data_IF_563245400560
#
_entry.id   IF_563245400560
#
_cell.length_a   1.000
_cell.length_b   1.000
_cell.length_c   1.000
_cell.angle_alpha   90.00
_cell.angle_beta   90.00
_cell.angle_gamma   90.00
#
_symmetry.space_group_name_H-M   'P 1'
#
loop_
_entity.id
_entity.type
_entity.pdbx_description
1 polymer ?
#
# COMPACT_ATOMS: atom_id res chain seq x y z
N UNK A 1 2.92 13.56 6.92
CA UNK A 1 2.46 11.76 6.44
C UNK A 1 3.12 11.69 4.92
N UNK A 2 4.40 10.75 4.79
CA UNK A 2 4.86 10.52 4.11
C UNK A 2 4.78 9.48 3.46
N UNK A 3 6.53 8.69 2.64
CA UNK A 3 6.64 7.63 2.00
C UNK A 3 7.56 7.18 3.07
N UNK A 4 7.37 5.94 2.89
CA UNK A 4 7.92 4.68 4.38
C UNK A 4 8.73 3.19 3.27
N UNK A 5 9.92 3.30 3.40
CA UNK A 5 10.17 2.33 2.48
C UNK A 5 11.31 0.94 3.49
N UNK A 6 10.79 -0.36 3.21
CA UNK A 6 11.47 -1.46 4.31
C UNK A 6 11.70 -2.63 3.43
N UNK A 7 13.00 -2.92 3.26
CA UNK A 7 13.32 -3.84 2.73
C UNK A 7 12.52 -4.45 0.84
N UNK A 8 12.78 -3.74 0.32
CA UNK A 8 11.99 -3.30 -0.98
C UNK A 8 10.55 -3.24 -0.98
N UNK A 9 9.75 -2.52 -0.18
CA UNK A 9 8.59 -2.25 0.32
C UNK A 9 8.13 -0.81 0.56
N UNK A 10 7.54 -0.20 -0.53
CA UNK A 10 7.37 1.30 0.03
C UNK A 10 6.16 1.59 0.26
N UNK A 11 5.97 2.18 1.20
CA UNK A 11 4.72 2.34 2.27
C UNK A 11 4.22 3.83 1.91
N UNK A 12 2.82 4.37 1.04
CA UNK A 12 2.52 5.90 0.74
C UNK A 12 1.36 6.18 1.67
N UNK A 13 2.02 6.88 2.56
CA UNK A 13 0.78 7.72 3.81
C UNK A 13 0.47 8.49 3.03
N UNK A 14 -0.96 8.35 2.66
CA UNK A 14 -1.72 10.21 2.07
C UNK A 14 -2.61 10.65 2.91
N UNK A 15 -2.25 11.69 3.03
CA UNK A 15 -3.14 12.74 3.78
C UNK A 15 -4.73 12.78 3.42
N UNK A 16 -5.82 13.16 4.05
CA UNK A 16 -7.15 13.55 3.82
C UNK A 16 -7.63 14.26 2.76
N UNK A 17 -8.06 13.43 1.64
CA UNK A 17 -8.34 14.65 0.45
C UNK A 17 -6.55 14.53 -1.16
N UNK A 18 -5.85 14.17 0.07
CA UNK A 18 -5.07 13.32 -1.06
C UNK A 18 -5.01 12.32 -2.11
N UNK A 19 -4.60 12.70 -3.46
CA UNK A 19 -4.83 11.45 -4.12
C UNK A 19 -3.90 11.03 -4.66
N UNK A 20 -4.02 9.69 -4.94
CA UNK A 20 -2.49 9.04 -5.40
C UNK A 20 -2.34 9.24 -6.86
N UNK A 21 -1.18 9.60 -6.81
CA UNK A 21 -0.91 9.84 -8.12
C UNK A 21 -0.33 8.74 -9.00
N UNK A 22 -0.24 9.09 -10.50
CA UNK A 22 0.93 8.04 -11.44
C UNK A 22 1.88 7.59 -11.55
N UNK A 23 2.77 8.27 -10.90
CA UNK A 23 4.25 7.98 -10.26
C UNK A 23 4.15 7.41 -9.05
N UNK A 24 3.29 6.92 -8.07
CA UNK A 24 3.01 6.83 -7.12
C UNK A 24 3.44 4.81 -7.31
N UNK A 25 2.64 4.34 -8.44
CA UNK A 25 2.36 3.08 -8.97
C UNK A 25 3.64 2.89 -9.92
N UNK A 26 4.99 4.27 -10.59
CA UNK A 26 5.89 3.66 -11.46
C UNK A 26 7.25 2.65 -10.65
N UNK A 27 7.24 2.03 -11.82
CA UNK A 27 8.59 1.25 -11.25
C UNK A 27 9.64 2.10 -10.86
N UNK A 28 10.50 1.51 -9.18
CA UNK A 28 11.92 1.87 -9.31
C UNK A 28 12.92 0.98 -9.91
N UNK A 29 13.99 1.40 -10.02
CA UNK A 29 14.73 0.06 -10.86
C UNK A 29 15.04 -0.87 -9.63
N UNK A 30 14.76 -0.69 -8.57
CA UNK A 30 15.53 -1.96 -7.63
C UNK A 30 14.04 -2.58 -7.37
N UNK A 31 14.18 -4.22 -7.34
CA UNK A 31 13.54 -4.76 -6.96
C UNK A 31 14.13 -5.41 -5.26
N UNK A 32 13.09 -6.26 -4.43
CA UNK A 32 11.62 -5.44 -4.96
C UNK A 32 10.71 -4.75 -4.69
N UNK A 33 10.04 -4.36 -5.45
CA UNK A 33 8.93 -3.19 -5.73
C UNK A 33 7.36 -3.51 -4.88
N UNK A 34 7.22 -3.59 -3.89
CA UNK A 34 6.08 -4.03 -3.38
C UNK A 34 5.52 -2.45 -2.84
N UNK A 35 4.45 -2.20 -3.20
CA UNK A 35 3.82 -1.24 -2.84
C UNK A 35 2.56 -1.58 -2.29
N UNK A 36 2.12 -0.18 -1.33
CA UNK A 36 1.07 0.14 0.14
C UNK A 36 1.03 1.56 -0.44
N UNK A 37 -0.34 1.45 -0.50
CA UNK A 37 -0.92 3.58 -0.12
C UNK A 37 -1.60 2.88 1.06
N UNK A 38 -1.98 3.64 1.76
CA UNK A 38 -2.56 3.54 2.94
C UNK A 38 -3.14 5.29 3.52
N UNK A 39 -4.57 4.70 3.20
CA UNK A 39 -5.28 6.76 2.63
C UNK A 39 -6.77 6.65 3.73
N UNK A 40 -6.52 7.99 4.59
CA UNK A 40 -7.08 8.44 5.55
C UNK A 40 -8.60 8.59 4.34
N UNK A 41 -10.19 8.16 4.75
CA UNK A 41 -11.14 8.01 4.05
C UNK A 41 -11.82 8.49 5.40
N UNK A 42 -12.11 10.14 5.89
CA UNK A 42 -13.30 10.47 6.07
C UNK A 42 -12.81 9.70 7.88
N UNK A 43 -13.59 8.72 8.31
CA UNK A 43 -13.76 8.10 9.82
C UNK A 43 -12.38 6.59 9.66
N UNK A 44 -11.84 6.47 8.80
CA UNK A 44 -11.43 4.93 8.56
C UNK A 44 -10.41 5.41 7.64
N UNK A 45 -9.52 3.93 7.76
CA UNK A 45 -7.95 4.10 6.53
C UNK A 45 -8.90 2.84 5.81
N UNK A 46 -8.47 2.97 4.11
CA UNK A 46 -8.22 2.42 3.33
C UNK A 46 -6.93 2.01 2.51
N UNK A 47 -6.98 0.86 2.83
CA UNK A 47 -5.30 0.10 2.64
C UNK A 47 -5.18 -0.91 1.12
N UNK A 48 -4.12 -0.25 0.22
CA UNK A 48 -4.47 -1.08 -1.23
C UNK A 48 -2.84 -1.58 -1.02
N UNK A 49 -2.83 -2.70 -2.04
CA UNK A 49 -1.53 -2.66 -2.45
C UNK A 49 -1.45 -2.68 -4.25
N UNK A 50 -0.69 -2.46 -4.38
CA UNK A 50 -0.29 -2.53 -6.15
C UNK A 50 0.01 -3.96 -6.54
N UNK A 51 -1.11 -4.51 -6.99
CA UNK A 51 -0.97 -5.56 -7.99
C UNK A 51 -0.58 -5.81 -9.60
N UNK A 52 0.65 -6.07 -9.99
CA UNK A 52 0.94 -5.74 -11.71
C UNK A 52 0.54 -7.55 -12.46
N UNK A 53 -0.06 -8.27 -11.70
CA UNK A 53 -0.36 -9.21 -12.04
C UNK A 53 -0.95 -9.23 -13.50
N UNK A 54 -0.67 -10.28 -14.65
CA UNK A 54 -1.36 -9.84 -15.58
C UNK A 54 -0.97 -9.06 -16.73
N UNK A 55 0.03 -8.10 -16.62
CA UNK A 55 0.55 -7.13 -17.45
C UNK A 55 -0.43 -5.99 -17.30
N UNK A 56 -1.10 -6.08 -15.93
CA UNK A 56 -2.62 -4.34 -15.80
C UNK A 56 -1.34 -4.34 -14.45
N UNK A 57 -1.87 -2.73 -14.35
CA UNK A 57 -1.43 -2.37 -12.61
C UNK A 57 -2.78 -1.47 -12.09
N UNK A 58 -2.95 -2.24 -11.33
CA UNK A 58 -4.05 -2.06 -10.21
C UNK A 58 -3.77 -1.62 -8.82
N UNK A 59 -4.52 -0.75 -8.04
CA UNK A 59 -4.56 -1.15 -6.64
C UNK A 59 -5.43 -1.61 -5.74
N UNK A 60 -5.42 -2.37 -5.35
CA UNK A 60 -6.12 -3.81 -4.88
C UNK A 60 -6.39 -3.66 -3.57
N UNK A 61 -7.47 -3.66 -3.33
CA UNK A 61 -7.76 -3.46 -1.56
C UNK A 61 -7.63 -4.29 -0.82
N UNK A 62 -6.69 -4.72 0.54
CA UNK A 62 -5.96 -5.68 0.92
C UNK A 62 -7.02 -6.33 2.00
N UNK A 63 -8.22 -5.47 2.23
CA UNK A 63 -9.34 -6.28 3.11
C UNK A 63 -10.61 -5.66 2.35
N UNK A 64 -11.88 -6.31 3.19
CA UNK A 64 -13.18 -5.99 2.16
C UNK A 64 -13.61 -5.03 3.45
N UNK A 65 -13.32 -4.30 4.30
CA UNK A 65 -13.53 -3.77 5.61
C UNK A 65 -12.57 -2.78 5.48
N UNK A 66 -12.66 -1.37 5.57
CA UNK A 66 -11.82 -0.18 6.14
C UNK A 66 -11.65 -0.27 6.98
N UNK A 67 -10.20 0.46 7.85
CA UNK A 67 -9.86 -0.14 9.01
C UNK A 67 -10.15 1.41 10.43
N UNK A 68 -9.93 1.43 11.09
CA UNK A 68 -10.50 2.89 12.30
C UNK A 68 -9.34 3.60 12.57
N UNK A 69 -8.29 3.10 12.42
CA UNK A 69 -7.01 4.15 12.28
C UNK A 69 -5.91 3.75 11.77
N UNK A 70 -5.16 4.84 12.01
CA UNK A 70 -3.41 4.64 10.48
C UNK A 70 -2.63 3.23 11.61
N UNK A 71 -2.82 2.78 12.67
CA UNK A 71 -2.37 1.53 13.54
C UNK A 71 -2.50 0.72 12.94
N UNK A 72 -4.06 0.26 12.96
CA UNK A 72 -4.56 -1.07 12.21
C UNK A 72 -4.37 -1.06 10.42
N UNK A 73 -4.72 -0.04 10.04
CA UNK A 73 -4.18 -0.34 8.76
C UNK A 73 -2.92 0.21 8.15
N UNK A 74 -2.03 0.35 8.79
CA UNK A 74 -0.24 0.13 8.95
C UNK A 74 0.06 -1.50 9.39
N UNK A 75 -0.39 -2.00 10.43
CA UNK A 75 -0.48 -3.46 10.70
C UNK A 75 -0.58 -4.15 9.58
N UNK A 76 -2.27 -3.81 9.16
CA UNK A 76 -2.80 -4.50 8.21
C UNK A 76 -1.59 -4.65 6.67
N UNK A 77 -1.20 -3.38 6.58
CA UNK A 77 -0.14 -3.58 5.53
C UNK A 77 1.15 -4.07 5.22
N UNK A 78 1.53 -3.75 6.26
CA UNK A 78 2.88 -4.75 6.90
C UNK A 78 2.74 -6.03 6.66
N UNK A 79 1.66 -6.78 7.56
CA UNK A 79 1.34 -8.12 7.64
C UNK A 79 1.20 -8.64 6.64
N UNK A 80 0.42 -8.25 5.60
CA UNK A 80 -0.06 -8.69 4.18
C UNK A 80 1.50 -8.48 3.23
N UNK A 81 2.55 -7.45 3.44
CA UNK A 81 3.68 -7.63 2.25
C UNK A 81 4.36 -8.85 3.36
N UNK A 82 4.39 -9.17 4.60
CA UNK A 82 5.15 -10.14 5.43
C UNK A 82 4.96 -11.69 4.65
N UNK A 83 3.95 -11.49 4.48
CA UNK A 83 3.04 -13.21 4.26
C UNK A 83 3.37 -13.00 2.73
N UNK A 84 3.54 -12.27 1.81
CA UNK A 84 4.01 -12.22 0.36
C UNK A 84 4.85 -12.51 0.12
N UNK A 85 6.17 -11.97 0.82
CA UNK A 85 7.61 -12.23 1.27
C UNK A 85 7.71 -13.78 1.75
N UNK A 86 7.19 -14.38 2.60
CA UNK A 86 7.27 -15.67 2.66
C UNK A 86 6.94 -16.58 1.99
N UNK A 87 6.14 -16.87 0.80
CA UNK A 87 5.38 -17.33 -0.16
C UNK A 87 6.56 -17.55 -1.72
N UNK A 88 7.39 -16.55 -1.47
CA UNK A 88 8.64 -16.49 -2.45
C UNK A 88 9.49 -17.02 -2.65
#
# INVERSE_FOLDING_TARGET
>A
MGRFEIDGALFIFLSRGQKLEKRDAQINNFWPDNRYVLWPRAQYWDVRYLDRSHGKQQWLPIAEKPFADQSAAWQTAYGHWLDRKTLG
#
